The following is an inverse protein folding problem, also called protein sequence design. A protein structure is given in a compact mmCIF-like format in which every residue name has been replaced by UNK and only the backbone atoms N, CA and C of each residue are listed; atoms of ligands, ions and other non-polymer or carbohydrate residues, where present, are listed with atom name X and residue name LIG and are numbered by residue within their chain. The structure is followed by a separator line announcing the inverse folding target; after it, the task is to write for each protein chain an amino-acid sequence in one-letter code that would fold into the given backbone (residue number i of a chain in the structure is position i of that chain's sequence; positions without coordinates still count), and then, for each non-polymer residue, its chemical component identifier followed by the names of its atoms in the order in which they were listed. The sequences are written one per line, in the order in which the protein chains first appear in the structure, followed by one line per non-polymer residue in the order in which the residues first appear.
data_IF_571235588294
#
_entry.id   IF_571235588294
#
_cell.length_a   1.000
_cell.length_b   1.000
_cell.length_c   1.000
_cell.angle_alpha   90.00
_cell.angle_beta   90.00
_cell.angle_gamma   90.00
#
_symmetry.space_group_name_H-M   'P 1'
#
loop_
_entity.id
_entity.type
_entity.pdbx_description
1 polymer ?
#
# COMPACT_ATOMS: atom_id res chain seq x y z
N UNK A 1 -20.47 1.23 -15.44
CA UNK A 1 -19.23 1.70 -15.40
C UNK A 1 -18.27 1.11 -16.11
N UNK A 2 -17.31 1.44 -17.18
CA UNK A 2 -16.58 1.06 -18.02
C UNK A 2 -15.64 -0.25 -17.35
N UNK A 3 -15.65 -1.26 -17.72
CA UNK A 3 -14.55 -2.72 -17.54
C UNK A 3 -13.46 -2.11 -17.03
N UNK A 4 -13.00 -1.16 -17.89
CA UNK A 4 -11.39 -0.86 -17.41
C UNK A 4 -11.55 0.41 -16.28
N UNK A 5 -12.63 1.18 -15.97
CA UNK A 5 -12.59 1.85 -14.73
C UNK A 5 -12.75 1.11 -13.66
N UNK A 6 -13.30 -0.05 -13.57
CA UNK A 6 -13.84 -0.99 -12.49
C UNK A 6 -12.49 -1.46 -11.98
N UNK A 7 -11.39 -1.98 -13.23
CA UNK A 7 -10.26 -2.13 -12.74
C UNK A 7 -9.68 -1.60 -12.27
N UNK A 8 -9.48 -0.52 -12.85
CA UNK A 8 -8.76 0.90 -12.25
C UNK A 8 -8.84 0.91 -10.57
N UNK A 9 -10.58 1.23 -10.52
CA UNK A 9 -10.61 1.11 -9.01
C UNK A 9 -10.24 0.26 -7.90
N UNK A 10 -10.08 -0.85 -8.63
CA UNK A 10 -9.67 -1.80 -7.96
C UNK A 10 -8.08 -1.99 -7.78
N UNK A 11 -7.13 -1.53 -8.86
CA UNK A 11 -6.21 -1.05 -8.56
C UNK A 11 -5.42 -0.17 -7.39
N UNK A 12 -6.77 0.61 -7.50
CA UNK A 12 -6.23 1.67 -6.29
C UNK A 12 -6.46 1.61 -5.09
N UNK A 13 -7.99 0.76 -5.09
CA UNK A 13 -8.39 0.21 -3.42
C UNK A 13 -6.94 -0.72 -3.06
N UNK A 14 -6.37 -1.35 -4.09
CA UNK A 14 -5.37 -2.55 -3.32
C UNK A 14 -4.01 -1.99 -3.40
N UNK A 15 -3.81 -1.01 -4.02
CA UNK A 15 -2.59 0.35 -3.32
C UNK A 15 -2.98 0.98 -2.16
N UNK A 16 -4.14 1.69 -1.36
CA UNK A 16 -4.29 2.28 -0.85
C UNK A 16 -4.25 0.95 0.13
N UNK A 17 -4.61 0.06 0.00
CA UNK A 17 -4.15 -1.08 1.35
C UNK A 17 -2.78 -1.03 1.55
N UNK A 18 -1.98 -1.23 0.53
CA UNK A 18 -0.64 -1.13 1.08
C UNK A 18 0.21 0.02 1.55
N UNK A 19 -0.90 1.21 1.38
CA UNK A 19 -0.16 2.76 2.18
C UNK A 19 -0.57 2.68 3.86
N UNK A 20 -2.05 2.09 3.69
CA UNK A 20 -2.44 1.42 5.15
C UNK A 20 -1.30 0.82 5.88
N UNK A 21 -0.56 0.10 5.52
CA UNK A 21 0.59 -0.41 6.32
C UNK A 21 1.22 0.27 7.10
N UNK A 22 1.84 1.60 6.97
CA UNK A 22 1.96 2.94 7.46
C UNK A 22 0.78 3.52 8.96
N UNK A 23 -0.03 2.99 8.92
CA UNK A 23 -0.77 3.62 9.57
C UNK A 23 -0.51 3.18 11.19
N UNK A 24 -0.71 3.98 12.43
CA UNK A 24 0.04 3.49 13.70
C UNK A 24 -1.01 1.87 13.96
N UNK A 25 -2.29 1.91 13.93
CA UNK A 25 -2.64 0.30 14.02
C UNK A 25 -1.79 -0.90 13.46
N UNK A 26 -1.16 -0.79 12.13
CA UNK A 26 -0.62 -1.67 11.52
C UNK A 26 0.50 -1.45 11.95
N UNK A 27 1.32 -0.33 11.71
CA UNK A 27 2.78 -0.20 13.12
C UNK A 27 2.64 -1.32 14.41
N UNK A 28 1.79 -0.61 14.89
CA UNK A 28 1.68 -1.54 16.30
C UNK A 28 1.50 -2.81 16.46
N UNK A 29 0.88 -3.46 15.41
CA UNK A 29 0.49 -5.03 15.26
C UNK A 29 1.81 -5.59 14.53
N UNK A 30 2.66 -4.93 13.72
CA UNK A 30 4.10 -5.56 13.24
C UNK A 30 4.95 -5.37 14.48
N UNK A 31 4.66 -4.18 14.85
CA UNK A 31 5.77 -4.15 16.25
C UNK A 31 5.78 -5.41 17.24
N UNK A 32 4.70 -5.87 17.28
CA UNK A 32 4.65 -7.26 17.88
C UNK A 32 5.60 -8.57 17.34
N UNK A 33 6.27 -8.46 16.46
CA UNK A 33 7.67 -9.15 15.92
C UNK A 33 8.60 -9.21 16.32
N UNK A 34 8.60 -8.33 17.75
CA UNK A 34 10.17 -7.68 17.98
C UNK A 34 9.83 -8.41 19.34
N UNK A 35 8.95 -9.42 19.76
CA UNK A 35 8.79 -10.55 20.76
C UNK A 35 9.83 -11.65 20.31
N UNK A 36 10.20 -11.91 19.04
CA UNK A 36 10.55 -12.95 18.61
C UNK A 36 12.14 -12.30 18.80
N UNK A 37 13.01 -13.41 19.47
CA UNK A 37 14.52 -13.17 19.76
C UNK A 37 15.07 -13.98 18.55
N UNK A 38 14.86 -13.26 17.24
CA UNK A 38 16.00 -12.91 16.20
C UNK A 38 15.89 -12.24 15.64
N UNK A 39 17.58 -11.74 16.04
CA UNK A 39 18.30 -10.46 15.55
C UNK A 39 18.05 -10.43 13.82
N UNK A 40 17.70 -8.68 13.75
CA UNK A 40 17.24 -8.25 12.46
C UNK A 40 16.29 -8.38 11.81
N UNK A 41 15.49 -9.33 12.30
CA UNK A 41 14.09 -9.94 11.63
C UNK A 41 13.44 -8.01 12.12
N UNK A 42 13.14 -7.26 12.89
CA UNK A 42 12.44 -6.24 13.08
C UNK A 42 12.66 -5.29 12.13
N UNK A 43 13.96 -4.95 11.85
CA UNK A 43 14.20 -3.95 10.87
C UNK A 43 14.47 -4.62 9.34
N UNK A 44 14.34 -5.62 9.12
CA UNK A 44 14.26 -6.44 7.52
C UNK A 44 12.55 -6.27 7.35
N UNK A 45 12.14 -6.32 8.69
CA UNK A 45 10.46 -6.52 8.33
C UNK A 45 9.60 -4.82 7.55
N UNK A 46 10.61 -4.10 8.85
CA UNK A 46 9.89 -2.36 8.80
C UNK A 46 10.43 -1.67 7.81
N UNK A 47 11.51 -2.02 7.28
CA UNK A 47 12.19 -2.42 5.76
C UNK A 47 10.93 -2.36 4.76
N UNK A 48 11.40 -3.53 4.61
CA UNK A 48 10.14 -4.36 3.22
C UNK A 48 8.67 -3.51 3.60
N UNK A 49 8.19 -3.00 4.57
CA UNK A 49 7.12 -2.58 4.60
C UNK A 49 6.88 -1.30 4.34
N UNK A 50 8.33 -0.43 4.51
CA UNK A 50 8.42 0.91 3.83
C UNK A 50 8.29 0.90 2.79
N UNK A 51 8.99 0.09 1.46
CA UNK A 51 9.18 -0.40 0.23
C UNK A 51 7.80 -0.29 -0.47
N UNK A 52 7.28 -1.79 0.52
CA UNK A 52 6.23 -1.78 -0.18
C UNK A 52 4.77 -1.18 -0.04
N UNK A 53 4.66 0.00 0.86
CA UNK A 53 4.16 0.77 1.08
C UNK A 53 4.39 2.04 0.25
N UNK A 54 5.77 2.43 -0.18
CA UNK A 54 6.06 3.21 -0.94
C UNK A 54 6.00 3.15 -2.74
N UNK A 55 5.83 2.01 -3.12
CA UNK A 55 5.00 1.33 -4.11
C UNK A 55 3.93 1.24 -4.13
N UNK A 56 2.86 1.07 -2.94
CA UNK A 56 1.44 1.61 -2.75
C UNK A 56 1.37 2.87 -3.50
N UNK A 57 1.95 3.78 -3.09
CA UNK A 57 1.82 5.58 -2.48
C UNK A 57 1.74 5.47 -4.65
N UNK A 58 3.64 4.94 -5.08
CA UNK A 58 3.28 5.40 -6.55
C UNK A 58 2.04 4.43 -7.21
N UNK A 59 2.03 3.50 -7.12
CA UNK A 59 0.45 2.78 -8.05
C UNK A 59 -0.51 3.36 -8.05
N UNK A 60 -0.75 4.38 -6.49
CA UNK A 60 -1.86 4.72 -6.55
C UNK A 60 -2.37 6.54 -7.20
N UNK A 61 -1.10 6.77 -7.04
CA UNK A 61 -1.02 7.96 -7.84
C UNK A 61 -1.25 7.83 -9.81
N UNK A 62 -0.50 7.14 -10.00
CA UNK A 62 -0.92 7.02 -11.43
C UNK A 62 -1.87 6.13 -11.68
N UNK A 63 -2.59 5.09 -11.09
CA UNK A 63 -3.91 4.43 -11.36
C UNK A 63 -5.15 5.73 -11.20
N UNK A 64 -4.97 6.84 -10.05
CA UNK A 64 -5.82 7.50 -9.94
C UNK A 64 -5.93 9.01 -11.01
N UNK A 65 -4.54 9.11 -11.17
CA UNK A 65 -4.61 10.19 -12.41
C UNK A 65 -5.58 9.25 -13.64
N UNK A 66 -4.80 8.20 -13.89
CA UNK A 66 -5.35 7.76 -15.06
C UNK A 66 -7.17 7.32 -14.85
N UNK A 67 -7.95 7.08 -13.75
CA UNK A 67 -9.22 7.32 -13.67
C UNK A 67 -10.04 8.76 -13.60
N UNK A 68 -9.44 9.52 -13.13
CA UNK A 68 -9.32 11.07 -13.33
C UNK A 68 -9.63 11.56 -15.14
N UNK A 69 -8.42 11.14 -15.83
CA UNK A 69 -8.12 11.34 -17.28
C UNK A 69 -9.45 10.73 -18.30
N UNK A 70 -10.05 9.23 -18.05
CA UNK A 70 -11.12 8.70 -18.20
C UNK A 70 -12.52 9.09 -17.95
N UNK A 71 -13.08 9.77 -16.87
CA UNK A 71 -13.61 10.39 -16.59
C UNK A 71 -14.29 12.08 -16.69
N UNK A 72 -13.24 12.46 -16.97
CA UNK A 72 -13.08 13.80 -17.22
C UNK A 72 -13.58 13.95 -18.90
N UNK A 73 -13.50 13.11 -19.51
CA UNK A 73 -13.87 13.20 -21.12
C UNK A 73 -15.09 12.99 -21.22
#
# INVERSE_FOLDING_TARGET
MNDRNLKLLYIALGSLMLIFLQSDVFQLAISLINILPIPYLPSVTFWLINILSFVGVVIFVITSLKLILNNIK
#
